data_IF_027517003729
#
_entry.id   IF_027517003729
#
_cell.length_a   1.000
_cell.length_b   1.000
_cell.length_c   1.000
_cell.angle_alpha   90.00
_cell.angle_beta   90.00
_cell.angle_gamma   90.00
#
_symmetry.space_group_name_H-M   'P 1'
#
loop_
_entity.id
_entity.type
_entity.pdbx_description
1 polymer ?
#
# COMPACT_ATOMS: atom_id res chain seq x y z
N UNK A 1 32.86 -51.52 4.47
CA UNK A 1 31.94 -50.63 5.49
C UNK A 1 31.71 -48.83 4.82
N UNK A 2 31.10 -48.89 4.20
CA UNK A 2 30.34 -47.98 3.17
C UNK A 2 30.44 -46.61 3.77
N UNK A 3 31.01 -45.51 3.28
CA UNK A 3 31.42 -43.79 3.71
C UNK A 3 29.62 -42.97 2.71
N UNK A 4 28.40 -42.39 3.75
CA UNK A 4 27.75 -42.07 2.69
C UNK A 4 27.95 -40.86 3.48
N UNK A 5 28.35 -39.78 2.14
CA UNK A 5 28.63 -38.38 2.27
C UNK A 5 26.84 -37.92 2.05
N UNK A 6 26.29 -37.39 3.45
CA UNK A 6 25.24 -36.48 2.77
C UNK A 6 24.89 -34.94 2.19
N UNK A 7 25.24 -35.12 0.99
CA UNK A 7 24.38 -33.39 0.12
C UNK A 7 23.57 -32.95 0.70
N UNK A 8 23.82 -31.59 1.90
CA UNK A 8 23.03 -30.83 2.43
C UNK A 8 22.60 -30.27 0.74
N UNK A 9 21.23 -29.76 0.41
CA UNK A 9 20.45 -29.32 -0.10
C UNK A 9 20.36 -27.93 0.82
N UNK A 10 20.72 -27.14 -0.17
CA UNK A 10 20.73 -25.38 0.58
C UNK A 10 19.27 -25.04 -0.17
N UNK A 11 18.24 -25.06 0.55
CA UNK A 11 16.88 -24.74 0.20
C UNK A 11 17.14 -22.74 0.14
N UNK A 12 17.28 -22.63 -1.61
CA UNK A 12 17.25 -21.40 -1.86
C UNK A 12 15.50 -20.45 -1.76
N UNK A 13 15.14 -19.82 -0.54
CA UNK A 13 14.41 -19.63 0.07
C UNK A 13 14.17 -18.64 -1.00
N UNK A 14 13.67 -18.67 -2.71
CA UNK A 14 12.68 -17.83 -3.49
C UNK A 14 11.65 -17.40 -3.37
N UNK A 15 12.00 -16.00 -3.07
CA UNK A 15 10.85 -14.59 -2.83
C UNK A 15 10.12 -14.81 -3.84
N UNK A 16 9.34 -15.67 -4.06
CA UNK A 16 8.46 -15.57 -5.29
C UNK A 16 7.67 -14.54 -4.95
N UNK A 17 7.71 -13.56 -5.81
CA UNK A 17 6.92 -12.48 -5.79
C UNK A 17 5.23 -12.75 -6.55
N UNK A 18 4.08 -12.28 -5.58
CA UNK A 18 2.67 -12.38 -6.05
C UNK A 18 2.44 -12.93 -7.21
N UNK A 19 1.63 -13.62 -7.87
CA UNK A 19 1.64 -13.75 -9.47
C UNK A 19 1.11 -12.38 -10.65
N UNK A 20 0.35 -11.50 -9.84
CA UNK A 20 -0.22 -10.03 -10.04
C UNK A 20 0.84 -9.03 -10.41
N UNK A 21 2.19 -9.31 -9.41
CA UNK A 21 3.36 -8.36 -9.64
C UNK A 21 3.98 -8.59 -10.50
N UNK A 22 4.35 -10.26 -10.76
CA UNK A 22 5.36 -10.94 -11.63
C UNK A 22 4.49 -10.55 -13.34
N UNK A 23 3.09 -10.31 -13.07
CA UNK A 23 2.42 -10.02 -14.03
C UNK A 23 2.37 -8.64 -14.55
N UNK A 24 2.32 -8.09 -13.68
CA UNK A 24 2.58 -6.29 -13.99
C UNK A 24 3.73 -5.79 -14.37
N UNK A 25 4.96 -6.56 -14.00
CA UNK A 25 6.38 -5.91 -14.42
C UNK A 25 6.79 -6.78 -15.49
N UNK A 26 6.38 -7.77 -15.74
CA UNK A 26 6.29 -8.13 -17.06
C UNK A 26 5.28 -7.45 -18.58
N UNK A 27 4.49 -6.92 -17.76
CA UNK A 27 3.64 -6.20 -18.90
C UNK A 27 4.23 -5.08 -19.45
N UNK A 28 4.88 -3.91 -18.33
CA UNK A 28 5.98 -3.03 -18.71
C UNK A 28 6.93 -3.35 -19.37
N UNK A 29 7.79 -4.48 -19.24
CA UNK A 29 9.07 -4.81 -20.07
C UNK A 29 8.86 -4.90 -21.61
N UNK A 30 7.36 -5.57 -21.48
CA UNK A 30 6.52 -6.42 -22.83
C UNK A 30 6.43 -4.64 -23.76
N UNK A 31 5.80 -3.97 -23.04
CA UNK A 31 5.40 -2.65 -23.79
C UNK A 31 6.75 -2.14 -24.35
N UNK A 32 7.38 -1.73 -22.93
CA UNK A 32 8.77 -0.92 -23.56
C UNK A 32 9.56 -1.70 -24.53
N UNK A 33 9.58 -2.81 -24.78
CA UNK A 33 10.15 -3.98 -25.69
C UNK A 33 9.49 -3.68 -27.28
N UNK A 34 7.91 -3.30 -27.13
CA UNK A 34 7.13 -3.05 -28.22
C UNK A 34 7.49 -1.53 -28.27
N UNK A 35 7.39 -0.55 -27.59
CA UNK A 35 7.39 0.54 -27.98
C UNK A 35 9.37 0.83 -28.68
N UNK A 36 10.06 0.50 -28.53
CA UNK A 36 11.50 0.12 -28.79
C UNK A 36 11.80 -0.57 -30.22
N UNK A 37 10.76 -1.42 -30.83
CA UNK A 37 10.80 -2.08 -31.96
C UNK A 37 9.88 -1.21 -32.58
N UNK A 38 10.56 -0.11 -33.92
CA UNK A 38 10.26 0.48 -34.81
C UNK A 38 10.31 0.05 -36.12
N UNK A 39 9.64 -1.30 -36.43
CA UNK A 39 9.17 -1.53 -37.96
C UNK A 39 8.79 -0.35 -38.89
N UNK A 40 9.09 -0.19 -40.17
CA UNK A 40 7.86 0.38 -41.24
C UNK A 40 6.63 -0.38 -41.53
N UNK A 41 6.64 -1.53 -41.25
CA UNK A 41 5.78 -2.38 -41.52
C UNK A 41 5.93 -3.71 -40.83
N UNK A 42 4.61 -4.68 -40.40
CA UNK A 42 4.44 -6.18 -40.21
C UNK A 42 4.59 -7.13 -40.96
N UNK A 43 4.93 -8.49 -40.80
CA UNK A 43 4.67 -9.47 -41.93
C UNK A 43 3.58 -9.09 -42.44
N UNK A 44 3.94 -9.64 -43.62
CA UNK A 44 2.85 -9.34 -44.88
C UNK A 44 2.36 -7.91 -44.93
N UNK A 45 3.35 -6.83 -45.00
CA UNK A 45 3.08 -5.51 -45.52
C UNK A 45 2.01 -4.95 -44.25
N UNK A 46 1.33 -5.52 -43.55
CA UNK A 46 0.24 -5.10 -42.46
C UNK A 46 0.40 -3.64 -41.92
N UNK A 47 0.12 -2.82 -41.18
CA UNK A 47 0.70 -1.67 -40.66
C UNK A 47 1.44 -1.71 -39.60
N UNK A 48 2.02 -1.02 -39.21
CA UNK A 48 3.22 -1.48 -37.83
C UNK A 48 2.54 -1.70 -36.85
N UNK A 49 1.59 -1.03 -36.26
CA UNK A 49 0.97 -1.25 -35.28
C UNK A 49 0.42 -2.68 -34.79
N UNK A 50 0.09 -3.49 -36.20
CA UNK A 50 -0.65 -4.80 -35.52
C UNK A 50 1.09 -5.72 -34.73
N UNK A 51 2.20 -5.07 -35.00
CA UNK A 51 3.24 -6.16 -34.19
C UNK A 51 4.00 -5.26 -33.45
N UNK A 52 4.25 -3.97 -33.57
CA UNK A 52 5.11 -2.63 -32.99
C UNK A 52 4.23 -1.67 -32.62
N UNK A 53 4.98 -0.91 -31.03
CA UNK A 53 4.89 0.11 -30.86
C UNK A 53 3.51 -0.28 -29.97
N UNK A 54 2.96 1.32 -29.43
CA UNK A 54 1.73 0.91 -27.96
C UNK A 54 0.24 1.97 -28.64
N UNK A 55 -0.36 1.12 -28.54
CA UNK A 55 -2.33 1.59 -28.73
C UNK A 55 -2.47 2.31 -27.10
N UNK A 56 -2.29 3.65 -27.17
CA UNK A 56 -2.93 4.34 -25.72
C UNK A 56 -4.39 4.89 -26.09
N UNK A 57 -4.78 4.96 -25.02
CA UNK A 57 -6.30 5.68 -24.99
C UNK A 57 -6.65 6.80 -23.77
N UNK A 58 -6.24 8.10 -23.69
CA UNK A 58 -6.95 8.72 -22.92
C UNK A 58 -7.78 8.68 -22.09
N UNK A 59 -8.32 8.89 -20.78
CA UNK A 59 -9.74 8.76 -20.34
C UNK A 59 -9.80 10.00 -19.36
N UNK A 60 -10.89 11.07 -19.58
CA UNK A 60 -11.41 12.17 -18.65
C UNK A 60 -10.77 11.68 -17.11
N UNK A 61 -10.29 12.51 -16.30
CA UNK A 61 -9.99 12.38 -15.18
C UNK A 61 -11.30 12.60 -14.44
N UNK A 62 -12.77 13.55 -14.86
CA UNK A 62 -13.19 13.65 -13.84
C UNK A 62 -14.49 12.68 -14.84
N UNK A 63 -14.40 11.88 -15.51
CA UNK A 63 -15.43 10.46 -16.21
C UNK A 63 -16.17 9.40 -14.90
N UNK A 64 -17.13 9.75 -14.91
CA UNK A 64 -18.16 8.93 -13.95
C UNK A 64 -18.20 7.85 -14.34
N UNK A 65 -17.80 7.49 -15.72
CA UNK A 65 -18.72 6.27 -16.70
C UNK A 65 -17.58 5.38 -16.72
N UNK A 66 -17.92 3.66 -16.91
CA UNK A 66 -16.78 3.51 -17.22
C UNK A 66 -15.99 3.38 -18.53
N UNK A 67 -14.45 3.46 -18.43
CA UNK A 67 -13.54 3.86 -18.99
C UNK A 67 -13.67 3.32 -20.43
N UNK A 68 -14.30 2.17 -20.41
CA UNK A 68 -14.43 1.47 -21.68
C UNK A 68 -15.55 1.54 -22.64
N UNK A 69 -16.53 2.15 -22.31
CA UNK A 69 -17.62 3.03 -22.63
C UNK A 69 -17.76 4.27 -23.54
N UNK A 70 -16.62 4.92 -23.07
CA UNK A 70 -16.49 6.63 -23.05
C UNK A 70 -15.68 6.49 -24.55
N UNK A 71 -16.71 7.26 -25.81
CA UNK A 71 -16.33 7.52 -26.88
C UNK A 71 -15.87 9.08 -26.94
N UNK A 72 -15.34 9.17 -28.60
CA UNK A 72 -14.73 10.30 -29.22
C UNK A 72 -16.04 11.29 -29.74
N UNK A 73 -16.40 10.93 -30.21
CA UNK A 73 -17.33 11.09 -31.78
C UNK A 73 -18.63 10.54 -31.58
N UNK A 74 -19.64 11.22 -32.27
CA UNK A 74 -20.94 10.23 -32.85
C UNK A 74 -20.13 9.63 -34.02
N UNK A 75 -20.23 8.03 -33.43
CA UNK A 75 -20.02 7.20 -33.78
C UNK A 75 -19.30 5.69 -33.12
N UNK A 76 -18.67 4.48 -33.95
CA UNK A 76 -18.37 3.06 -33.30
C UNK A 76 -17.19 3.23 -32.96
N UNK A 77 -16.08 4.35 -33.43
CA UNK A 77 -14.43 3.54 -33.55
C UNK A 77 -14.09 4.56 -32.94
N UNK A 78 -13.24 4.02 -32.25
CA UNK A 78 -12.34 4.71 -30.86
C UNK A 78 -10.72 5.28 -31.63
N UNK A 79 -10.75 5.92 -31.02
CA UNK A 79 -8.85 6.90 -31.44
C UNK A 79 -8.71 6.88 -30.54
N UNK A 80 -7.13 5.94 -30.86
CA UNK A 80 -6.13 5.46 -30.29
C UNK A 80 -4.85 6.65 -30.27
N UNK A 81 -4.07 7.19 -29.89
CA UNK A 81 -2.61 7.17 -29.88
C UNK A 81 -1.80 6.06 -30.21
N UNK A 82 -1.15 6.22 -31.03
CA UNK A 82 0.40 5.32 -31.43
C UNK A 82 1.69 5.63 -30.68
N UNK A 83 1.77 5.16 -29.54
CA UNK A 83 3.52 5.64 -29.06
C UNK A 83 4.33 4.61 -29.54
N UNK A 84 5.50 5.16 -30.18
CA UNK A 84 6.58 4.58 -30.88
C UNK A 84 8.05 5.32 -30.50
N UNK A 85 9.06 4.68 -30.38
CA UNK A 85 10.24 5.31 -29.75
C UNK A 85 10.85 6.26 -31.34
N UNK A 86 10.79 6.33 -32.25
CA UNK A 86 10.77 6.61 -33.70
C UNK A 86 10.24 8.01 -33.95
N UNK A 87 8.99 8.43 -33.17
CA UNK A 87 7.63 9.36 -33.34
C UNK A 87 7.96 10.65 -32.17
N UNK A 88 7.75 11.82 -32.47
CA UNK A 88 7.15 12.76 -31.79
C UNK A 88 6.58 12.28 -30.36
N UNK A 89 6.98 12.52 -29.23
CA UNK A 89 5.77 12.13 -27.99
C UNK A 89 5.76 13.38 -27.51
N UNK A 90 5.95 14.56 -28.06
CA UNK A 90 6.23 15.88 -27.59
C UNK A 90 4.45 16.73 -26.89
N UNK A 91 4.20 16.87 -25.79
CA UNK A 91 2.89 17.46 -25.50
C UNK A 91 1.63 16.68 -25.77
N UNK A 92 2.12 15.17 -25.71
CA UNK A 92 0.94 14.30 -25.46
C UNK A 92 0.23 14.21 -23.58
N UNK A 93 -0.54 14.84 -23.57
CA UNK A 93 -1.61 15.05 -22.25
C UNK A 93 -2.16 13.77 -21.81
N UNK A 94 -1.56 12.90 -21.47
CA UNK A 94 -1.99 11.52 -21.22
C UNK A 94 -2.77 11.20 -19.81
N UNK A 95 -2.38 11.68 -19.20
CA UNK A 95 -2.78 12.08 -17.53
C UNK A 95 -3.07 10.18 -17.14
N UNK A 96 -4.54 9.56 -17.46
CA UNK A 96 -4.62 8.44 -16.71
C UNK A 96 -5.49 8.05 -18.45
N UNK A 97 -5.43 6.61 -18.52
CA UNK A 97 -6.36 5.92 -19.67
C UNK A 97 -6.15 3.93 -19.16
N UNK A 98 -5.78 3.54 -20.59
CA UNK A 98 -5.67 2.22 -21.01
C UNK A 98 -4.91 1.98 -22.03
N UNK A 99 -4.33 0.85 -22.09
CA UNK A 99 -3.28 0.56 -23.42
C UNK A 99 -4.27 -0.96 -23.58
N UNK A 100 -3.53 -0.93 -25.29
CA UNK A 100 -4.40 -2.45 -25.80
C UNK A 100 -3.22 -3.34 -25.92
N UNK A 101 -3.65 -4.78 -26.12
CA UNK A 101 -2.48 -5.37 -26.72
C UNK A 101 -2.73 -5.08 -28.12
N UNK A 102 -1.18 -5.50 -28.80
CA UNK A 102 -0.83 -5.22 -30.17
C UNK A 102 -1.76 -6.06 -30.81
N UNK A 103 -2.46 -6.22 -32.31
CA UNK A 103 -3.33 -7.14 -33.07
C UNK A 103 -3.17 -8.50 -32.67
N UNK A 104 -2.24 -9.07 -32.68
CA UNK A 104 -1.85 -10.60 -32.53
C UNK A 104 -2.07 -10.79 -31.62
N UNK A 105 -1.08 -10.38 -30.45
CA UNK A 105 -1.38 -10.76 -29.26
C UNK A 105 -3.05 -10.68 -28.73
N UNK A 106 -3.85 -9.83 -28.63
CA UNK A 106 -5.15 -9.97 -28.60
C UNK A 106 -5.47 -10.84 -29.64
N UNK A 107 -5.36 -10.87 -30.59
CA UNK A 107 -6.22 -12.48 -31.73
C UNK A 107 -6.05 -13.90 -30.89
N UNK A 108 -4.37 -13.96 -30.59
CA UNK A 108 -4.31 -15.10 -29.60
C UNK A 108 -5.12 -15.28 -28.34
N UNK A 109 -5.40 -14.44 -28.05
CA UNK A 109 -5.93 -14.28 -26.58
C UNK A 109 -7.96 -14.37 -27.06
N UNK A 110 -8.10 -14.53 -28.21
CA UNK A 110 -9.66 -14.35 -28.91
C UNK A 110 -10.11 -13.04 -28.72
N UNK A 111 -9.40 -12.12 -28.00
CA UNK A 111 -10.14 -10.72 -28.32
C UNK A 111 -9.66 -9.71 -29.25
N UNK A 112 -9.55 -10.27 -30.54
CA UNK A 112 -9.37 -9.60 -31.89
C UNK A 112 -9.84 -8.26 -31.90
N UNK A 113 -9.49 -7.41 -32.34
CA UNK A 113 -9.99 -5.95 -32.79
C UNK A 113 -9.60 -5.66 -34.15
N UNK A 114 -10.29 -4.80 -35.06
CA UNK A 114 -10.04 -4.50 -36.06
C UNK A 114 -9.69 -3.22 -36.00
N UNK A 115 -8.29 -2.48 -36.92
CA UNK A 115 -7.59 -1.22 -36.51
C UNK A 115 -7.04 -0.62 -38.23
N UNK A 116 -7.84 0.72 -38.07
CA UNK A 116 -7.06 1.02 -39.33
C UNK A 116 -6.25 2.25 -38.88
N UNK A 117 -4.93 2.79 -39.58
CA UNK A 117 -4.60 4.13 -39.58
C UNK A 117 -5.13 5.63 -39.51
N UNK A 118 -5.60 6.32 -38.30
CA UNK A 118 -6.43 7.49 -38.79
C UNK A 118 -5.63 8.03 -39.68
N UNK A 119 -6.83 8.75 -41.26
CA UNK A 119 -6.24 9.01 -42.32
C UNK A 119 -6.42 10.63 -42.10
N UNK A 120 -6.44 11.11 -41.00
CA UNK A 120 -6.53 12.54 -40.69
C UNK A 120 -5.32 12.38 -39.86
N UNK A 121 -4.64 11.91 -39.07
CA UNK A 121 -3.62 11.67 -38.02
C UNK A 121 -2.47 10.53 -38.12
N UNK A 122 -1.93 10.38 -39.06
CA UNK A 122 -0.67 9.47 -38.66
C UNK A 122 -0.35 9.20 -37.94
N UNK A 123 -0.65 9.75 -36.39
CA UNK A 123 -0.44 9.56 -34.90
C UNK A 123 -1.41 8.41 -34.50
N UNK A 124 -2.76 8.25 -35.12
CA UNK A 124 -3.16 7.83 -34.17
C UNK A 124 -4.51 6.52 -35.17
N UNK A 125 -4.59 5.58 -34.80
CA UNK A 125 -5.32 4.71 -35.14
C UNK A 125 -6.65 4.81 -34.52
N UNK A 126 -7.61 4.08 -35.53
CA UNK A 126 -9.30 3.73 -35.50
C UNK A 126 -8.96 2.45 -35.11
N UNK A 127 -10.01 2.72 -33.59
CA UNK A 127 -10.56 0.76 -33.66
C UNK A 127 -12.10 0.61 -33.69
N UNK A 128 -12.33 -0.30 -34.12
CA UNK A 128 -13.67 -0.14 -34.36
C UNK A 128 -14.14 -1.94 -33.86
N UNK A 129 -15.45 -2.03 -34.12
CA UNK A 129 -16.10 -3.46 -32.91
C UNK A 129 -15.99 -3.37 -31.56
N UNK A 130 -16.08 -2.47 -31.13
CA UNK A 130 -15.88 -2.39 -29.92
C UNK A 130 -17.31 -2.81 -29.02
N UNK A 131 -16.86 -4.20 -28.37
CA UNK A 131 -18.03 -4.43 -27.53
C UNK A 131 -18.56 -4.08 -25.78
N UNK A 132 -18.59 -2.81 -25.86
CA UNK A 132 -19.10 -1.71 -24.51
C UNK A 132 -19.68 -2.95 -23.45
N UNK A 133 -20.28 -4.04 -24.02
CA UNK A 133 -21.17 -4.76 -23.12
C UNK A 133 -20.29 -5.70 -22.68
N UNK A 134 -19.43 -5.78 -23.02
CA UNK A 134 -18.35 -7.86 -22.60
C UNK A 134 -16.79 -6.66 -22.31
N UNK A 135 -16.92 -5.99 -21.39
CA UNK A 135 -15.69 -5.88 -21.31
C UNK A 135 -14.51 -6.58 -21.01
N UNK A 136 -14.32 -8.02 -20.44
CA UNK A 136 -13.51 -9.12 -20.53
C UNK A 136 -13.45 -9.46 -22.07
N UNK A 137 -13.77 -9.06 -23.15
CA UNK A 137 -13.53 -9.71 -24.00
C UNK A 137 -12.55 -8.76 -25.06
N UNK A 138 -12.86 -7.41 -24.59
CA UNK A 138 -11.61 -6.26 -24.86
C UNK A 138 -10.28 -6.23 -24.75
N UNK A 139 -9.74 -5.95 -25.89
CA UNK A 139 -8.07 -6.31 -25.55
C UNK A 139 -7.47 -5.18 -24.83
N UNK A 140 -7.51 -5.20 -23.70
CA UNK A 140 -7.09 -4.08 -22.54
C UNK A 140 -5.80 -4.45 -22.03
N UNK A 141 -5.19 -4.70 -22.03
CA UNK A 141 -3.64 -5.27 -21.59
C UNK A 141 -3.34 -4.54 -20.06
N UNK A 142 -3.56 -3.38 -19.88
CA UNK A 142 -3.26 -2.30 -18.70
C UNK A 142 -3.93 -1.26 -18.76
N UNK A 143 -3.90 -0.56 -17.36
CA UNK A 143 -4.38 0.86 -17.69
C UNK A 143 -2.88 1.61 -17.02
N UNK A 144 -3.14 2.92 -17.32
CA UNK A 144 -1.70 3.82 -17.33
C UNK A 144 -2.62 5.12 -16.39
N UNK A 145 -1.34 5.53 -15.87
CA UNK A 145 -1.20 7.12 -15.38
C UNK A 145 -0.08 7.34 -15.56
N UNK A 146 -0.11 9.35 -15.78
CA UNK A 146 1.14 9.77 -16.07
C UNK A 146 1.18 10.22 -14.82
N UNK A 147 2.41 10.32 -14.20
CA UNK A 147 3.13 10.47 -12.97
C UNK A 147 3.39 12.03 -12.85
N UNK A 148 3.64 12.76 -14.09
CA UNK A 148 3.63 14.28 -13.75
C UNK A 148 2.13 15.05 -13.97
N UNK A 149 0.83 13.80 -14.09
CA UNK A 149 -0.25 14.79 -13.61
C UNK A 149 -0.65 14.33 -12.81
N UNK A 150 -1.25 15.26 -11.60
CA UNK A 150 -2.02 15.26 -11.06
C UNK A 150 -3.25 14.44 -11.37
N UNK A 151 -3.61 13.63 -10.10
CA UNK A 151 -5.21 13.32 -10.64
C UNK A 151 -4.73 11.69 -11.44
N UNK A 152 -4.06 12.00 -12.17
CA UNK A 152 -3.62 10.17 -12.59
C UNK A 152 -3.99 9.32 -12.12
N UNK A 153 -2.63 8.59 -11.01
CA UNK A 153 -3.28 7.47 -10.45
C UNK A 153 -4.51 7.74 -9.81
N UNK A 154 -5.48 8.01 -9.28
CA UNK A 154 -6.24 8.41 -9.13
C UNK A 154 -7.55 8.16 -9.40
N UNK A 155 -7.68 8.58 -10.79
CA UNK A 155 -7.95 8.15 -12.16
C UNK A 155 -7.85 6.18 -12.49
N UNK A 156 -6.40 6.29 -12.44
CA UNK A 156 -6.17 4.52 -12.95
C UNK A 156 -6.49 3.49 -12.22
N UNK A 157 -6.44 3.84 -10.37
CA UNK A 157 -7.12 3.49 -9.31
C UNK A 157 -8.62 3.23 -9.72
N UNK A 158 -9.29 3.92 -9.87
CA UNK A 158 -11.11 4.00 -10.59
C UNK A 158 -11.12 3.21 -11.14
N UNK A 159 -10.70 3.17 -12.57
CA UNK A 159 -10.61 2.76 -14.08
C UNK A 159 -9.94 0.99 -13.28
N UNK A 160 -9.52 0.83 -12.47
CA UNK A 160 -8.88 -0.79 -11.90
C UNK A 160 -10.18 -1.40 -11.33
N UNK A 161 -10.40 -0.30 -10.24
CA UNK A 161 -11.85 -0.57 -9.49
C UNK A 161 -12.78 -1.24 -10.62
N UNK A 162 -13.75 -0.35 -11.18
CA UNK A 162 -14.81 -0.30 -12.62
C UNK A 162 -14.10 -1.70 -13.19
N UNK A 163 -13.21 -1.82 -13.66
CA UNK A 163 -13.20 -3.17 -14.52
C UNK A 163 -13.08 -4.32 -13.81
N UNK A 164 -12.48 -4.30 -12.42
CA UNK A 164 -12.55 -5.75 -11.28
C UNK A 164 -13.91 -5.94 -10.95
N UNK A 165 -14.81 -4.87 -10.46
CA UNK A 165 -16.59 -5.18 -10.81
C UNK A 165 -17.01 -5.43 -11.95
N UNK A 166 -16.62 -4.73 -13.30
CA UNK A 166 -17.24 -5.57 -14.35
C UNK A 166 -16.75 -7.13 -14.76
N UNK A 167 -15.51 -7.42 -14.44
CA UNK A 167 -14.98 -8.44 -15.21
C UNK A 167 -14.60 -9.66 -14.34
N UNK A 168 -14.41 -9.05 -13.00
CA UNK A 168 -13.38 -10.16 -11.82
C UNK A 168 -12.10 -10.06 -12.23
N UNK A 169 -11.77 -9.45 -13.02
CA UNK A 169 -10.36 -9.40 -13.14
C UNK A 169 -9.53 -8.15 -12.77
N UNK A 170 -8.29 -8.09 -12.40
CA UNK A 170 -7.04 -7.20 -11.88
C UNK A 170 -6.80 -6.69 -13.12
N UNK A 171 -6.49 -5.62 -14.11
CA UNK A 171 -6.06 -4.88 -14.63
C UNK A 171 -4.01 -4.52 -13.99
N UNK A 172 -3.44 -4.42 -14.23
CA UNK A 172 -2.24 -3.83 -14.07
C UNK A 172 -2.34 -2.66 -14.20
N UNK A 173 -2.41 -1.37 -13.11
CA UNK A 173 -1.71 0.35 -13.41
C UNK A 173 -0.44 -0.15 -13.77
N UNK A 174 0.14 0.81 -14.95
CA UNK A 174 1.59 1.30 -14.90
C UNK A 174 1.84 2.69 -15.33
N UNK A 175 2.85 2.77 -14.94
CA UNK A 175 3.38 4.46 -14.49
C UNK A 175 3.58 5.05 -15.95
N UNK A 176 3.56 5.94 -16.54
CA UNK A 176 3.96 5.97 -17.80
C UNK A 176 4.68 7.31 -17.88
N UNK A 177 5.90 7.70 -18.67
CA UNK A 177 6.89 8.49 -19.06
C UNK A 177 7.38 8.65 -20.79
N UNK A 178 6.52 9.46 -21.38
CA UNK A 178 6.77 9.44 -22.26
C UNK A 178 8.56 10.06 -23.16
N UNK A 179 8.53 10.73 -21.89
CA UNK A 179 10.18 11.27 -22.02
C UNK A 179 11.00 10.96 -21.50
N UNK A 180 11.10 9.49 -20.87
CA UNK A 180 12.18 9.07 -20.77
C UNK A 180 13.92 8.64 -21.66
N UNK A 181 14.96 9.34 -21.45
CA UNK A 181 15.75 9.37 -22.10
C UNK A 181 16.22 7.90 -22.58
N UNK A 182 15.94 6.86 -21.80
CA UNK A 182 16.56 5.59 -21.93
C UNK A 182 15.22 4.73 -22.63
N UNK A 183 14.18 5.27 -22.76
CA UNK A 183 12.72 5.00 -23.93
C UNK A 183 12.15 3.68 -22.81
N UNK A 184 12.30 3.71 -21.63
CA UNK A 184 11.76 2.95 -20.55
C UNK A 184 10.49 3.38 -20.34
N UNK A 185 9.49 3.29 -21.16
CA UNK A 185 8.32 4.69 -20.71
C UNK A 185 7.11 3.80 -19.95
N UNK A 186 7.42 2.74 -19.33
CA UNK A 186 6.66 2.07 -19.11
C UNK A 186 7.26 1.71 -17.86
N UNK A 187 6.30 1.68 -16.31
CA UNK A 187 7.00 1.42 -15.26
C UNK A 187 6.16 0.47 -14.38
N UNK A 188 6.52 -0.53 -13.37
CA UNK A 188 5.57 -1.12 -12.76
C UNK A 188 5.54 -0.83 -11.39
N UNK A 189 4.60 -0.44 -10.44
CA UNK A 189 4.78 -0.44 -9.08
C UNK A 189 3.61 -1.10 -8.29
N UNK A 190 3.82 -1.94 -7.54
CA UNK A 190 3.39 -2.91 -6.92
C UNK A 190 2.10 -1.86 -6.02
N UNK A 191 2.91 -0.76 -5.32
CA UNK A 191 2.40 0.17 -4.32
C UNK A 191 1.08 1.28 -5.13
N UNK A 192 1.10 1.15 -5.88
CA UNK A 192 0.33 1.87 -7.08
C UNK A 192 -1.20 1.30 -7.31
N UNK A 193 -0.56 -0.01 -7.18
CA UNK A 193 -2.09 -0.99 -7.59
C UNK A 193 -2.95 -1.13 -6.25
N UNK A 194 -4.34 -0.97 -6.66
CA UNK A 194 -5.41 -0.78 -5.59
C UNK A 194 -5.87 -1.66 -4.76
N UNK A 195 -5.40 -3.06 -5.59
CA UNK A 195 -5.67 -4.52 -4.82
C UNK A 195 -3.75 -5.00 -3.52
N UNK A 196 -3.44 -3.82 -3.70
CA UNK A 196 -1.63 -3.87 -2.93
C UNK A 196 -2.65 -4.01 -1.30
N UNK A 197 -3.70 -3.07 -1.25
CA UNK A 197 -4.21 -3.03 0.31
C UNK A 197 -4.84 -4.16 0.77
N UNK A 198 -5.02 -5.53 0.12
CA UNK A 198 -5.31 -6.74 0.71
C UNK A 198 -4.03 -7.55 0.98
N UNK A 199 -2.97 -6.98 0.12
CA UNK A 199 -1.56 -7.34 0.77
C UNK A 199 -0.94 -6.85 1.88
N UNK A 200 -1.40 -5.73 2.43
CA UNK A 200 -1.01 -4.90 3.24
C UNK A 200 -1.80 -5.50 4.50
N UNK A 201 -3.16 -5.71 4.24
CA UNK A 201 -4.12 -6.47 5.51
C UNK A 201 -3.71 -7.60 5.95
N UNK A 202 -3.33 -8.77 4.76
CA UNK A 202 -3.09 -9.86 5.28
C UNK A 202 -1.50 -10.13 5.86
N UNK A 203 -0.24 -9.18 5.70
CA UNK A 203 0.93 -8.90 6.32
C UNK A 203 0.22 -8.70 7.85
N UNK A 204 -0.44 -8.02 7.86
CA UNK A 204 -0.55 -7.29 9.31
C UNK A 204 -1.52 -8.08 10.24
N UNK A 205 -2.25 -9.26 9.46
CA UNK A 205 -3.35 -9.99 10.23
C UNK A 205 -1.81 -11.22 10.30
N UNK A 206 -1.07 -11.15 10.03
CA UNK A 206 0.27 -12.40 10.02
C UNK A 206 0.72 -11.79 11.33
N UNK A 207 1.66 -10.39 10.98
CA UNK A 207 2.12 -9.99 12.63
C UNK A 207 1.10 -10.20 13.51
N UNK A 208 0.24 -9.65 13.51
CA UNK A 208 -1.28 -9.77 14.57
C UNK A 208 -1.25 -11.42 15.19
N UNK A 209 -1.57 -12.05 14.80
CA UNK A 209 -0.91 -13.70 15.09
C UNK A 209 -0.03 -14.32 15.27
N UNK A 210 1.01 -13.81 15.53
CA UNK A 210 2.36 -14.02 15.78
C UNK A 210 2.53 -13.86 17.05
N UNK A 211 2.59 -14.71 17.88
CA UNK A 211 2.29 -14.37 19.24
C UNK A 211 3.42 -14.44 19.86
N UNK A 212 4.62 -15.21 19.43
CA UNK A 212 5.79 -15.96 19.81
C UNK A 212 6.27 -14.47 20.44
N UNK A 213 7.49 -15.31 22.02
CA UNK A 213 7.77 -13.74 22.44
C UNK A 213 9.14 -13.54 22.18
N UNK A 214 10.01 -12.53 21.91
CA UNK A 214 11.40 -11.83 21.25
C UNK A 214 11.37 -12.38 19.88
N UNK A 215 12.37 -11.50 19.55
CA UNK A 215 12.39 -11.44 18.18
C UNK A 215 13.72 -12.38 17.41
N UNK A 216 14.37 -12.79 16.61
CA UNK A 216 15.22 -14.32 16.60
C UNK A 216 16.68 -13.59 16.74
N UNK A 217 17.15 -12.14 16.80
CA UNK A 217 18.07 -11.23 17.17
C UNK A 217 17.80 -10.92 18.54
N UNK A 218 17.19 -11.30 19.77
CA UNK A 218 16.98 -11.45 21.01
C UNK A 218 16.75 -9.88 21.38
N UNK A 219 15.75 -8.87 20.55
CA UNK A 219 15.20 -7.97 20.31
C UNK A 219 13.73 -8.13 21.08
N UNK A 220 12.92 -7.05 21.25
CA UNK A 220 11.55 -7.00 21.66
C UNK A 220 10.75 -7.33 20.84
N UNK A 221 9.70 -8.19 21.37
CA UNK A 221 8.36 -8.28 19.79
C UNK A 221 8.58 -7.60 19.11
N UNK A 222 8.28 -5.86 19.91
CA UNK A 222 7.55 -4.89 18.37
C UNK A 222 8.37 -4.47 17.42
N UNK A 223 10.22 -5.28 17.25
CA UNK A 223 10.55 -5.03 16.54
C UNK A 223 10.57 -5.82 15.28
N UNK A 224 9.70 -7.12 15.56
CA UNK A 224 9.81 -7.87 14.04
C UNK A 224 7.86 -8.35 14.14
N UNK A 225 7.37 -8.50 15.24
CA UNK A 225 5.93 -9.05 14.91
C UNK A 225 5.21 -8.07 15.85
N UNK A 226 3.84 -8.50 15.72
CA UNK A 226 2.07 -7.83 16.19
C UNK A 226 2.34 -5.93 15.55
N UNK A 227 1.49 -5.23 15.65
CA UNK A 227 1.37 -4.06 14.88
C UNK A 227 1.12 -2.96 15.28
N UNK A 228 2.28 -2.05 15.24
CA UNK A 228 2.48 -0.46 15.52
C UNK A 228 1.07 0.59 15.28
N UNK A 229 0.15 0.65 16.37
CA UNK A 229 -0.65 1.93 15.36
C UNK A 229 -0.81 2.83 16.32
N UNK A 230 -1.32 4.25 15.40
CA UNK A 230 -0.87 5.34 16.54
C UNK A 230 -2.61 5.78 15.72
N UNK A 231 -3.60 6.38 16.80
CA UNK A 231 -4.45 7.20 16.75
C UNK A 231 -4.32 8.69 16.47
N UNK A 232 -4.79 9.35 15.48
CA UNK A 232 -4.45 10.78 15.00
C UNK A 232 -5.51 10.84 13.83
N UNK A 233 -6.12 12.28 13.98
CA UNK A 233 -6.75 12.49 13.37
C UNK A 233 -6.05 12.99 12.18
N UNK A 234 -7.08 12.89 10.99
CA UNK A 234 -6.75 13.46 9.58
C UNK A 234 -6.96 15.34 9.57
N UNK A 235 -6.48 15.97 9.01
CA UNK A 235 -6.77 17.09 8.47
C UNK A 235 -5.71 18.28 8.35
N UNK A 236 -6.54 19.21 8.21
CA UNK A 236 -5.60 20.27 7.20
C UNK A 236 -4.63 20.49 7.78
N UNK A 237 -4.60 21.39 9.56
CA UNK A 237 -3.85 21.91 10.30
C UNK A 237 -2.26 21.42 10.51
N UNK A 238 -2.77 19.84 10.22
CA UNK A 238 -0.62 19.34 10.19
C UNK A 238 -0.86 17.70 9.52
N UNK A 239 0.42 17.36 10.02
CA UNK A 239 0.31 15.94 8.59
C UNK A 239 0.30 14.81 10.08
N UNK A 240 -0.29 13.96 9.83
CA UNK A 240 -0.74 13.04 10.60
C UNK A 240 0.17 12.05 11.28
N UNK A 241 1.61 12.44 10.74
CA UNK A 241 2.68 11.58 10.84
C UNK A 241 3.72 12.47 11.33
N UNK A 242 3.15 14.03 11.60
CA UNK A 242 4.15 14.71 12.68
C UNK A 242 3.83 14.41 14.34
N UNK A 243 5.01 14.64 15.08
CA UNK A 243 4.82 14.79 16.40
C UNK A 243 4.18 16.08 16.63
N UNK A 244 3.40 15.79 17.56
CA UNK A 244 2.68 16.99 18.17
C UNK A 244 3.99 17.84 19.06
N UNK A 245 3.59 19.20 19.12
CA UNK A 245 4.41 19.85 19.74
C UNK A 245 4.54 19.05 21.16
N UNK A 246 3.71 19.21 21.84
CA UNK A 246 3.37 18.22 23.08
C UNK A 246 4.31 16.84 23.13
N UNK A 247 4.18 16.08 22.01
CA UNK A 247 5.12 15.30 21.93
C UNK A 247 6.58 15.03 22.06
N UNK A 248 6.51 16.31 21.23
CA UNK A 248 7.96 16.63 21.14
C UNK A 248 8.83 17.18 22.53
N UNK A 249 7.75 18.08 23.65
CA UNK A 249 8.11 18.57 24.83
C UNK A 249 8.55 17.70 25.55
N UNK A 250 7.94 16.21 25.70
CA UNK A 250 7.92 15.03 27.26
C UNK A 250 8.68 14.18 25.98
N UNK A 251 8.88 14.13 25.04
CA UNK A 251 9.71 13.07 24.21
C UNK A 251 9.55 11.66 24.13
N UNK A 252 8.06 12.15 24.17
CA UNK A 252 7.59 10.81 23.87
C UNK A 252 6.01 10.95 22.52
N UNK A 253 6.28 9.76 21.51
CA UNK A 253 4.96 9.89 21.03
C UNK A 253 4.12 8.45 21.35
N UNK A 254 2.96 8.54 21.43
CA UNK A 254 2.45 7.64 21.72
C UNK A 254 1.34 6.92 20.62
N UNK A 255 1.79 5.39 20.67
CA UNK A 255 1.05 4.33 19.90
C UNK A 255 0.58 3.17 21.31
N UNK A 256 -0.66 2.20 20.36
CA UNK A 256 -1.22 1.29 20.67
C UNK A 256 0.08 0.23 20.08
N UNK A 257 0.37 -0.56 20.98
CA UNK A 257 0.61 -2.16 20.20
C UNK A 257 -0.07 -3.26 20.31
N UNK A 258 -0.56 -3.80 19.21
CA UNK A 258 -1.64 -5.48 18.96
C UNK A 258 -1.23 -6.05 18.67
N UNK A 259 -1.53 -7.55 19.27
CA UNK A 259 -1.41 -8.24 19.02
C UNK A 259 -2.16 -9.13 19.77
N UNK A 260 -2.47 -10.66 19.57
CA UNK A 260 -3.36 -11.74 19.96
C UNK A 260 -3.52 -11.73 21.15
N UNK A 261 -2.35 -12.32 21.68
CA UNK A 261 -2.30 -11.87 23.43
C UNK A 261 -2.29 -11.23 24.08
N UNK A 262 -2.27 -10.08 23.33
CA UNK A 262 -2.01 -8.51 24.09
C UNK A 262 -3.62 -8.17 24.33
N UNK A 263 -4.63 -8.44 24.21
CA UNK A 263 -6.13 -8.30 23.87
C UNK A 263 -6.26 -6.92 24.21
N UNK A 264 -5.79 -6.36 23.40
CA UNK A 264 -6.07 -4.87 23.08
C UNK A 264 -7.87 -4.68 22.39
N UNK A 265 -8.38 -3.70 23.16
CA UNK A 265 -9.56 -3.94 22.49
C UNK A 265 -10.45 -2.27 22.00
N UNK A 266 -9.60 -1.51 22.28
CA UNK A 266 -9.65 0.21 21.98
C UNK A 266 -8.47 0.93 21.83
N UNK A 267 -8.71 1.60 20.95
CA UNK A 267 -7.75 2.77 20.93
C UNK A 267 -8.08 4.10 21.66
N UNK A 268 -6.96 5.14 21.12
CA UNK A 268 -7.94 6.19 21.45
C UNK A 268 -8.69 7.64 20.54
N UNK A 269 -8.80 6.80 19.18
CA UNK A 269 -9.31 7.53 18.31
C UNK A 269 -9.74 6.53 17.31
N UNK A 270 -11.08 7.44 16.37
CA UNK A 270 -11.53 6.47 15.53
C UNK A 270 -10.90 6.18 13.91
N UNK A 271 -9.48 7.02 13.82
CA UNK A 271 -8.25 6.84 12.62
C UNK A 271 -6.63 6.80 13.14
N UNK A 272 -6.37 6.78 12.25
CA UNK A 272 -4.63 7.13 12.27
C UNK A 272 -4.17 6.35 11.29
N UNK A 273 -2.98 5.95 11.97
CA UNK A 273 -1.91 5.32 10.44
C UNK A 273 -1.00 4.26 11.14
N UNK A 274 -0.99 3.11 10.79
CA UNK A 274 -0.30 2.29 10.84
C UNK A 274 1.01 1.95 10.63
N UNK A 275 1.92 1.71 11.13
CA UNK A 275 3.63 1.40 11.33
C UNK A 275 4.17 0.57 10.76
N UNK A 276 5.34 0.02 10.45
CA UNK A 276 6.36 -1.44 9.95
C UNK A 276 6.10 -1.46 11.59
N UNK A 277 7.20 -2.63 11.53
CA UNK A 277 7.91 -3.17 12.58
C UNK A 277 9.15 -2.37 12.82
N UNK A 278 9.27 -1.95 13.87
CA UNK A 278 10.49 -1.23 14.72
C UNK A 278 12.00 -1.75 13.71
N UNK A 279 12.11 -3.04 13.53
CA UNK A 279 13.18 -3.41 13.00
C UNK A 279 13.57 -3.20 11.01
N UNK A 280 12.02 -2.79 10.80
CA UNK A 280 11.79 -2.82 9.35
C UNK A 280 12.59 -1.58 8.90
N UNK A 281 13.54 -1.97 7.35
CA UNK A 281 14.37 -0.65 6.67
C UNK A 281 13.53 0.52 6.80
N UNK A 282 14.08 1.21 7.20
CA UNK A 282 13.34 2.74 7.28
C UNK A 282 14.84 3.85 6.66
N UNK A 283 14.51 4.98 6.38
CA UNK A 283 15.79 6.10 6.36
C UNK A 283 15.49 6.78 7.92
N UNK A 284 14.52 6.90 8.42
CA UNK A 284 14.23 7.06 9.87
C UNK A 284 13.55 6.20 10.87
N UNK A 285 14.67 5.77 11.52
CA UNK A 285 14.05 4.27 12.36
C UNK A 285 13.16 5.11 13.53
N UNK A 286 12.24 4.15 13.69
CA UNK A 286 11.92 4.20 15.42
C UNK A 286 12.22 4.04 16.49
N UNK A 287 12.31 4.27 17.80
CA UNK A 287 13.15 3.97 18.75
C UNK A 287 11.89 3.88 20.04
N UNK A 288 11.81 2.79 20.24
CA UNK A 288 10.87 2.46 21.38
C UNK A 288 11.40 3.26 22.84
N UNK A 289 11.03 3.57 23.44
CA UNK A 289 11.72 4.00 24.87
C UNK A 289 10.85 3.46 25.99
N UNK A 290 10.15 3.38 26.12
CA UNK A 290 8.74 2.54 26.83
C UNK A 290 7.82 1.88 26.39
N UNK A 291 6.98 1.17 27.05
CA UNK A 291 6.01 0.99 27.46
C UNK A 291 4.57 0.00 28.35
N UNK A 292 3.50 0.53 28.67
CA UNK A 292 2.62 0.49 29.62
C UNK A 292 1.53 -0.80 29.11
N UNK A 293 1.05 -1.47 30.16
CA UNK A 293 0.04 -2.83 29.85
C UNK A 293 -1.08 -2.15 29.72
N UNK A 294 -1.69 -0.83 29.94
CA UNK A 294 -3.04 -0.04 30.42
C UNK A 294 -3.01 1.37 29.22
N UNK A 295 -3.41 1.91 29.28
CA UNK A 295 -3.40 3.53 29.57
C UNK A 295 -2.92 4.77 30.20
N UNK A 296 -1.83 4.72 29.94
CA UNK A 296 -1.24 5.50 31.18
C UNK A 296 -1.28 6.84 31.33
N UNK A 297 -1.95 7.54 30.68
CA UNK A 297 -1.92 9.16 30.18
C UNK A 297 -0.81 9.66 30.05
N UNK A 298 0.18 9.10 28.98
CA UNK A 298 1.10 9.75 28.93
C UNK A 298 1.01 11.47 28.54
N UNK A 299 0.30 11.58 28.02
CA UNK A 299 0.22 12.94 27.89
C UNK A 299 0.16 14.18 28.98
N UNK A 300 0.18 13.42 30.20
CA UNK A 300 0.55 13.91 31.05
C UNK A 300 1.81 13.48 32.09
N UNK A 301 2.61 12.55 31.87
CA UNK A 301 3.79 12.19 32.06
C UNK A 301 5.16 12.95 31.81
N UNK A 302 5.46 13.62 32.69
CA UNK A 302 6.98 13.95 32.00
C UNK A 302 7.37 13.06 31.73
N UNK A 303 8.52 13.16 30.86
CA UNK A 303 9.51 12.27 29.57
C UNK A 303 9.06 11.71 29.25
N UNK A 304 7.29 11.19 29.26
CA UNK A 304 6.41 10.31 28.71
C UNK A 304 6.69 9.22 29.58
N UNK A 305 7.64 8.48 29.89
CA UNK A 305 8.68 7.13 30.80
C UNK A 305 8.88 7.56 32.10
N UNK A 306 7.93 6.85 33.19
CA UNK A 306 8.10 6.91 34.29
C UNK A 306 9.17 6.15 34.80
N UNK A 307 10.26 5.96 36.03
CA UNK A 307 10.69 5.20 36.51
C UNK A 307 10.46 3.51 36.10
N UNK A 308 11.20 2.68 35.91
CA UNK A 308 11.24 1.79 35.22
C UNK A 308 10.24 0.26 36.22
N UNK A 309 9.61 -0.59 35.83
CA UNK A 309 9.51 -1.53 36.47
C UNK A 309 10.34 -2.48 37.03
N UNK A 310 11.77 -2.55 36.81
CA UNK A 310 12.80 -3.18 37.22
C UNK A 310 13.09 -2.58 38.38
N UNK A 311 13.50 -0.50 38.00
CA UNK A 311 13.96 0.13 39.19
C UNK A 311 13.19 -0.02 40.74
N UNK A 312 12.21 -0.80 40.80
CA UNK A 312 11.28 -1.25 41.50
C UNK A 312 11.11 -2.27 42.08
N UNK A 313 12.05 -3.23 41.38
CA UNK A 313 11.87 -4.49 41.88
C UNK A 313 10.85 -5.60 41.48
N UNK A 314 9.88 -4.84 40.63
CA UNK A 314 9.23 -5.38 39.77
C UNK A 314 9.23 -6.23 38.59
N UNK A 315 9.47 -7.63 38.26
CA UNK A 315 9.86 -8.05 37.54
C UNK A 315 9.13 -9.78 36.97
N UNK A 316 8.31 -9.68 37.91
CA UNK A 316 7.22 -10.65 37.90
C UNK A 316 5.67 -10.34 37.58
N UNK A 317 4.59 -11.06 37.06
CA UNK A 317 3.34 -10.46 36.72
C UNK A 317 2.69 -10.69 38.11
N UNK A 318 3.23 -10.98 39.11
CA UNK A 318 2.61 -11.18 40.75
C UNK A 318 2.86 -9.82 41.33
N UNK A 319 4.15 -9.38 41.46
CA UNK A 319 4.53 -8.32 41.83
C UNK A 319 4.43 -7.15 40.99
N UNK A 320 3.86 -7.09 39.97
CA UNK A 320 3.43 -5.78 39.00
C UNK A 320 1.86 -6.29 39.79
N UNK A 321 0.98 -7.04 39.72
CA UNK A 321 -0.71 -7.17 40.25
C UNK A 321 -0.38 -6.63 41.52
N UNK A 322 0.22 -7.10 42.37
CA UNK A 322 0.46 -6.72 44.18
C UNK A 322 0.40 -4.74 43.97
N UNK A 323 0.77 -4.30 43.25
CA UNK A 323 1.24 -3.02 43.24
C UNK A 323 0.12 -2.49 42.52
N UNK A 324 -0.15 -2.59 41.11
CA UNK A 324 -0.60 -2.02 40.33
C UNK A 324 -2.27 -2.50 39.90
N UNK A 325 -2.83 -3.88 40.22
CA UNK A 325 -3.48 -4.70 39.08
C UNK A 325 -4.73 -3.96 39.96
N UNK A 326 -5.02 -3.23 40.94
CA UNK A 326 -6.26 -2.27 41.20
C UNK A 326 -6.17 -1.17 40.56
N UNK A 327 -5.33 -0.58 39.91
CA UNK A 327 -4.64 0.85 39.06
C UNK A 327 -4.21 0.65 38.12
N UNK A 328 -4.02 0.24 37.21
CA UNK A 328 -3.05 -0.10 36.01
C UNK A 328 -2.43 0.80 35.38
N UNK A 329 -2.87 2.01 35.43
CA UNK A 329 -2.85 3.41 34.74
C UNK A 329 -1.67 4.08 35.58
N UNK A 330 -1.44 3.96 36.88
CA UNK A 330 -0.66 4.15 37.26
C UNK A 330 0.76 3.38 37.54
N UNK A 331 0.71 2.57 36.81
CA UNK A 331 2.09 1.77 36.18
C UNK A 331 3.15 2.00 36.16
N UNK A 332 4.12 1.36 36.97
CA UNK A 332 5.69 1.78 36.08
C UNK A 332 5.57 1.61 34.69
N UNK A 333 6.46 2.19 33.78
CA UNK A 333 7.29 1.93 32.78
C UNK A 333 7.65 0.65 32.45
N UNK A 334 7.43 -0.29 31.74
CA UNK A 334 8.71 -1.54 31.21
C UNK A 334 9.35 -0.68 30.04
N UNK A 335 10.70 -1.20 30.47
CA UNK A 335 12.10 -0.58 29.54
C UNK A 335 12.06 -1.26 28.12
N UNK A 336 12.59 -0.87 27.17
CA UNK A 336 12.55 -1.32 25.54
C UNK A 336 12.91 -3.13 25.75
N UNK A 337 14.13 -3.45 26.49
CA UNK A 337 14.42 -4.81 26.16
C UNK A 337 13.44 -5.95 25.98
N UNK A 338 13.84 -7.08 26.03
CA UNK A 338 12.59 -8.19 25.43
C UNK A 338 12.28 -8.69 26.69
N UNK A 339 12.72 -8.86 27.72
CA UNK A 339 12.12 -9.55 28.99
C UNK A 339 11.54 -8.38 29.51
N UNK A 340 11.36 -7.26 29.82
CA UNK A 340 10.46 -6.67 30.60
C UNK A 340 9.76 -6.32 29.42
N UNK A 341 9.81 -5.91 27.76
CA UNK A 341 8.39 -5.78 27.03
C UNK A 341 7.76 -7.52 26.95
N UNK A 342 8.27 -8.36 27.04
CA UNK A 342 7.50 -9.52 27.59
C UNK A 342 6.86 -9.55 28.39
N UNK A 343 7.16 -9.07 29.84
CA UNK A 343 6.42 -9.18 31.09
C UNK A 343 5.39 -7.91 31.01
N UNK A 344 5.56 -6.99 30.27
CA UNK A 344 4.45 -5.73 29.94
C UNK A 344 2.87 -6.67 29.03
N UNK A 345 3.67 -7.55 28.54
CA UNK A 345 2.48 -8.02 27.48
C UNK A 345 2.06 -9.35 28.58
N UNK A 346 2.27 -10.19 29.58
CA UNK A 346 1.89 -11.26 30.21
C UNK A 346 1.22 -10.59 31.50
N UNK A 347 1.62 -8.98 31.92
CA UNK A 347 0.66 -8.37 33.19
C UNK A 347 -0.77 -8.24 31.96
N UNK A 348 -0.69 -7.81 30.85
CA UNK A 348 -2.08 -7.38 30.01
C UNK A 348 -3.63 -8.17 30.47
N UNK A 349 -3.66 -9.27 31.22
CA UNK A 349 -4.54 -9.94 31.34
C UNK A 349 -5.41 -8.89 32.74
N UNK A 350 -4.79 -7.80 32.93
CA UNK A 350 -5.24 -6.69 33.98
C UNK A 350 -5.08 -5.65 33.62
N UNK A 351 -4.49 -5.40 32.48
CA UNK A 351 -4.36 -4.31 31.73
C UNK A 351 -5.38 -3.20 31.55
N UNK A 352 -6.92 -3.73 31.34
CA UNK A 352 -7.88 -3.13 30.38
C UNK A 352 -8.51 -3.12 29.09
N UNK A 353 -8.73 -2.29 28.48
CA UNK A 353 -8.93 -2.33 27.20
C UNK A 353 -7.76 -1.60 26.36
N UNK A 354 -7.11 -0.29 26.91
CA UNK A 354 -5.82 0.24 26.03
C UNK A 354 -4.59 -0.55 26.83
N UNK A 355 -3.73 -0.20 25.59
CA UNK A 355 -2.33 -0.39 26.30
C UNK A 355 -1.43 0.84 25.34
N UNK A 356 -0.60 1.17 25.70
CA UNK A 356 0.45 1.90 25.56
C UNK A 356 1.94 2.37 25.12
N UNK A 357 2.82 2.28 24.20
CA UNK A 357 4.82 2.24 24.16
C UNK A 357 4.47 3.79 23.27
N UNK A 358 5.54 3.83 23.84
CA UNK A 358 6.08 5.41 23.82
C UNK A 358 6.95 5.21 23.07
N UNK A 359 7.02 5.78 21.88
CA UNK A 359 8.35 6.01 20.33
C UNK A 359 8.99 7.37 20.60
N UNK A 360 10.44 7.13 20.39
CA UNK A 360 10.81 8.53 20.56
C UNK A 360 10.40 9.66 19.32
N UNK A 361 10.46 11.10 19.61
CA UNK A 361 9.98 12.06 18.83
C UNK A 361 10.73 12.19 17.32
N UNK A 362 10.28 12.19 16.42
CA UNK A 362 11.03 12.07 14.84
C UNK A 362 11.06 13.18 14.49
N UNK A 363 11.86 14.19 13.55
CA UNK A 363 11.93 15.24 13.18
C UNK A 363 10.50 15.56 11.98
N UNK A 364 9.80 16.98 12.28
CA UNK A 364 8.72 17.25 11.37
C UNK A 364 9.03 16.97 10.08
N UNK A 365 8.13 16.99 9.17
CA UNK A 365 7.86 17.28 8.03
C UNK A 365 8.90 15.61 6.99
N UNK A 366 9.18 14.41 7.49
CA UNK A 366 9.66 13.12 7.08
C UNK A 366 8.69 12.15 6.88
N UNK A 367 7.86 12.68 6.56
CA UNK A 367 7.05 11.70 5.65
C UNK A 367 7.24 10.23 5.04
N UNK A 368 8.23 10.67 4.19
CA UNK A 368 9.06 9.90 3.19
C UNK A 368 9.94 8.86 4.09
N UNK A 369 10.54 9.46 4.55
CA UNK A 369 11.48 8.41 5.54
C UNK A 369 11.30 7.74 6.86
N UNK A 370 9.87 7.76 7.18
CA UNK A 370 9.17 6.72 7.59
C UNK A 370 8.70 5.81 6.99
N UNK A 371 8.41 4.56 7.83
CA UNK A 371 7.85 3.46 7.83
C UNK A 371 6.27 3.29 7.70
N UNK A 372 5.31 3.98 7.41
CA UNK A 372 3.94 4.45 7.04
C UNK A 372 3.26 2.94 6.10
N UNK A 373 2.48 2.16 6.56
CA UNK A 373 2.36 1.37 5.95
C UNK A 373 0.98 1.60 5.85
N UNK A 374 -0.11 1.52 6.23
CA UNK A 374 -1.09 1.72 6.22
C UNK A 374 -2.02 3.35 7.06
N UNK A 375 -2.90 3.52 6.98
CA UNK A 375 -4.20 4.48 7.18
C UNK A 375 -4.78 3.59 7.54
N UNK A 376 -5.43 4.01 8.84
CA UNK A 376 -6.44 2.96 9.07
C UNK A 376 -8.04 3.88 9.86
N UNK A 377 -8.96 3.37 9.86
CA UNK A 377 -10.44 3.57 10.75
C UNK A 377 -10.71 2.30 11.40
N UNK A 378 -11.43 2.67 12.29
CA UNK A 378 -12.10 1.59 12.86
C UNK A 378 -13.42 1.30 12.70
N UNK A 379 -13.71 -0.36 12.18
CA UNK A 379 -14.81 -0.57 11.70
C UNK A 379 -15.71 0.12 12.35
N UNK A 380 -17.36 0.44 11.37
CA UNK A 380 -18.17 1.23 12.32
C UNK A 380 -18.22 2.40 12.93
N UNK A 381 -16.84 3.10 12.92
CA UNK A 381 -17.33 4.48 13.51
C UNK A 381 -17.19 5.78 12.12
N UNK A 382 -16.86 6.93 12.58
CA UNK A 382 -16.72 8.28 11.59
C UNK A 382 -15.51 8.30 11.32
N UNK A 383 -14.29 7.12 11.27
CA UNK A 383 -13.08 7.80 11.34
C UNK A 383 -12.56 7.95 9.77
N UNK A 384 -13.73 7.50 8.33
CA UNK A 384 -13.25 7.03 7.12
C UNK A 384 -13.00 8.44 6.42
N UNK A 385 -13.35 9.84 7.06
CA UNK A 385 -13.06 11.14 6.13
C UNK A 385 -11.40 11.25 6.70
N UNK A 386 -11.20 11.02 8.14
CA UNK A 386 -10.11 11.26 8.70
C UNK A 386 -8.86 9.97 7.58
N UNK A 387 -9.37 9.45 7.68
CA UNK A 387 -8.22 8.22 7.41
C UNK A 387 -8.18 8.58 5.81
N UNK A 388 -8.90 8.51 4.99
CA UNK A 388 -9.17 9.09 3.66
C UNK A 388 -8.02 10.77 3.57
N UNK A 389 -8.66 11.39 4.54
CA UNK A 389 -7.54 12.89 4.37
C UNK A 389 -6.12 12.59 4.29
N UNK A 390 -5.81 11.09 5.43
CA UNK A 390 -4.31 10.76 5.60
C UNK A 390 -3.74 10.42 4.72
N UNK A 391 -3.96 9.09 3.74
CA UNK A 391 -4.01 8.91 2.60
C UNK A 391 -3.96 9.72 1.47
N UNK A 392 -4.34 10.65 1.12
CA UNK A 392 -4.30 11.59 0.37
C UNK A 392 -3.16 12.65 0.66
N UNK A 393 -3.14 13.24 1.87
CA UNK A 393 -2.16 14.22 2.36
C UNK A 393 -0.47 13.09 2.44
N UNK A 394 -0.83 12.17 2.59
CA UNK A 394 0.57 11.55 2.53
C UNK A 394 0.90 11.40 1.34
N UNK A 395 0.21 10.93 0.20
CA UNK A 395 0.29 11.12 -1.39
C UNK A 395 0.83 11.99 -2.32
N UNK A 396 0.25 12.71 -1.47
CA UNK A 396 0.56 14.50 -1.92
C UNK A 396 2.13 15.14 -1.35
N UNK A 397 2.06 14.91 -0.15
CA UNK A 397 3.46 15.20 0.19
C UNK A 397 4.58 14.22 0.23
N UNK A 398 4.35 13.15 0.13
CA UNK A 398 5.36 11.95 0.08
C UNK A 398 5.98 11.10 -1.62
N UNK A 399 4.68 11.30 -2.20
CA UNK A 399 4.40 10.60 -3.65
C UNK A 399 4.37 8.96 -3.55
N UNK A 400 4.15 8.81 -2.36
CA UNK A 400 3.91 6.84 -1.37
C UNK A 400 2.43 6.70 -1.70
N UNK A 401 1.75 5.76 -2.12
CA UNK A 401 0.56 5.87 -1.66
C UNK A 401 0.55 4.20 -0.41
N UNK A 402 -0.37 4.54 0.41
CA UNK A 402 -0.70 3.28 1.80
C UNK A 402 -2.26 3.21 1.49
N UNK A 403 -2.68 1.73 1.74
CA UNK A 403 -4.01 2.12 2.11
C UNK A 403 -4.59 2.18 2.92
N UNK A 404 -5.88 2.48 3.37
CA UNK A 404 -7.21 2.62 4.37
C UNK A 404 -7.16 1.29 4.63
N UNK A 405 -7.30 1.34 5.74
CA UNK A 405 -8.33 -0.41 6.28
C UNK A 405 -8.75 -0.17 7.20
N UNK A 406 -9.72 -0.97 7.53
CA UNK A 406 -10.95 -0.95 8.62
C UNK A 406 -10.18 -1.79 9.97
N UNK A 407 -10.01 -1.57 10.77
CA UNK A 407 -9.51 -2.09 11.81
C UNK A 407 -10.77 -2.38 13.08
N UNK A 408 -11.03 -3.70 13.23
CA UNK A 408 -12.00 -4.35 14.21
C UNK A 408 -10.96 -5.42 15.12
N UNK A 409 -10.50 -4.63 16.30
CA UNK A 409 -10.08 -5.00 17.22
C UNK A 409 -10.93 -6.16 18.24
N UNK A 410 -11.77 -6.12 18.32
CA UNK A 410 -13.46 -6.78 18.84
C UNK A 410 -14.01 -8.20 17.77
N UNK A 411 -13.20 -8.58 16.80
CA UNK A 411 -14.22 -9.49 15.42
C UNK A 411 -14.26 -10.70 15.80
N UNK A 412 -15.35 -11.41 16.25
CA UNK A 412 -15.49 -12.72 16.73
C UNK A 412 -14.57 -14.01 16.06
N UNK A 413 -14.41 -13.16 15.08
CA UNK A 413 -13.67 -14.57 13.82
C UNK A 413 -12.34 -14.04 13.60
N UNK A 414 -11.68 -13.25 14.51
CA UNK A 414 -9.89 -12.83 14.78
C UNK A 414 -9.43 -12.17 13.73
N UNK A 415 -10.35 -11.74 12.34
CA UNK A 415 -10.30 -10.83 11.56
C UNK A 415 -10.03 -9.22 12.13
N UNK A 416 -9.03 -8.51 12.22
CA UNK A 416 -8.91 -7.66 12.93
C UNK A 416 -8.42 -6.47 11.55
N UNK A 417 -7.51 -6.98 10.43
CA UNK A 417 -7.58 -5.99 9.40
C UNK A 417 -8.09 -6.32 8.11
N UNK A 418 -8.81 -5.72 7.53
CA UNK A 418 -9.68 -5.60 6.29
C UNK A 418 -9.77 -4.49 5.39
N UNK A 419 -9.37 -4.78 4.17
CA UNK A 419 -9.21 -4.11 3.13
C UNK A 419 -10.75 -3.67 2.37
N UNK A 420 -11.22 -2.66 1.88
CA UNK A 420 -12.47 -2.58 1.31
C UNK A 420 -11.69 -1.65 0.21
N UNK A 421 -12.04 -1.54 -1.45
CA UNK A 421 -11.29 -0.93 -2.38
C UNK A 421 -12.26 0.54 -2.41
N UNK A 422 -13.33 0.15 -1.50
CA UNK A 422 -14.57 1.79 -1.67
C UNK A 422 -14.18 2.93 -0.44
N UNK A 423 -13.65 2.39 0.25
CA UNK A 423 -12.87 3.43 1.25
C UNK A 423 -11.64 4.26 0.92
N UNK A 424 -10.64 3.81 -0.31
CA UNK A 424 -10.13 4.78 -0.76
C UNK A 424 -10.61 5.48 -1.62
N UNK A 425 -9.51 6.71 -1.00
CA UNK A 425 -9.72 8.38 -2.21
C UNK A 425 -8.13 8.44 -1.98
N UNK A 426 -7.44 8.28 -2.73
CA UNK A 426 -6.17 9.15 -3.21
C UNK A 426 -6.48 10.52 -3.77
#
# INVERSE_FOLDING_TARGET
MGILRLCGVLALCACLAPVHAQEGTRTAQWLNARFTNTPEQCVGRSPAFVCSGVLVRSVPQSANADFWTLKDVAGSDLRFVFLRNDRSMAGLALGCGYLLFDGLSAAALGKAFQAVQDPVSPGAVLVSGWQAQAPAQLAIQALFHDSAQAGGLRCAQRNQLAYYQATGLWLPILRIAPGDPQAQVFGFAQQEQLYNGRRVAERLERRYRDALGGCRDGQAAAYCRGVLIRAVNGASGFHAWNPSSNSVTRNGVSFSYIRADVGTQRLAGTEGLIYRELAAPARQTLVMRCAYPANASSSAIPNSCRASCASQNINSVSAWRSRYGASPVSSCAFDPSAAAFELNIEVRAHGGAWNEIIIAPWPQNIGPQLTLEAAFLIRGSGGLNGARYIQRDYYQQAGKVIPVLRVDLTAANGQVFTFDPLDQNL
#
